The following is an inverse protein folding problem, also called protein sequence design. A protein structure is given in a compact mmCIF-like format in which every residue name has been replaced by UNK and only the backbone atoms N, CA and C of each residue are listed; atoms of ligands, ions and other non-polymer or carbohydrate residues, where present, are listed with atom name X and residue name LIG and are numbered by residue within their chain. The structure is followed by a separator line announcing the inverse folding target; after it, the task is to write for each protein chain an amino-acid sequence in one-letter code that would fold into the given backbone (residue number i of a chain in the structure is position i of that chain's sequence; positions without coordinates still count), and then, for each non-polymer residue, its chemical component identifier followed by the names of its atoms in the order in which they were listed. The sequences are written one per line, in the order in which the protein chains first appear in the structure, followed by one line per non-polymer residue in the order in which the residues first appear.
data_IF_075105091822
#
_entry.id   IF_075105091822
#
_cell.length_a   1.000
_cell.length_b   1.000
_cell.length_c   1.000
_cell.angle_alpha   90.00
_cell.angle_beta   90.00
_cell.angle_gamma   90.00
#
_symmetry.space_group_name_H-M   'P 1'
#
loop_
_entity.id
_entity.type
_entity.pdbx_description
1 polymer ?
#
# COMPACT_ATOMS: atom_id res chain seq x y z
N UNK A 1 -9.56 -0.28 -2.28
CA UNK A 1 -9.68 -0.53 -0.77
C UNK A 1 -11.41 -0.64 -0.81
N UNK A 2 -12.32 -1.08 -1.50
CA UNK A 2 -13.85 -0.96 -1.36
C UNK A 2 -14.16 -2.21 -2.34
N UNK A 3 -15.25 -2.77 -2.21
CA UNK A 3 -15.92 -3.75 -2.49
C UNK A 3 -16.55 -3.72 -3.36
N UNK A 4 -17.15 -4.65 -4.38
CA UNK A 4 -17.44 -4.75 -5.88
C UNK A 4 -17.03 -3.91 -6.64
N UNK A 5 -15.78 -3.46 -7.23
CA UNK A 5 -15.71 -2.49 -7.92
C UNK A 5 -15.70 -3.40 -9.45
N UNK A 6 -15.34 -4.67 -9.41
CA UNK A 6 -15.13 -5.08 -10.63
C UNK A 6 -15.99 -6.21 -10.50
N UNK A 7 -17.47 -6.34 -11.09
CA UNK A 7 -18.36 -7.24 -10.88
C UNK A 7 -18.21 -8.25 -12.20
N UNK A 8 -19.21 -8.95 -11.61
CA UNK A 8 -19.24 -10.39 -12.87
C UNK A 8 -19.20 -9.96 -14.73
N UNK A 9 -20.57 -8.74 -14.29
CA UNK A 9 -21.41 -8.30 -15.62
C UNK A 9 -20.03 -7.32 -16.21
N UNK A 10 -19.34 -6.32 -15.41
CA UNK A 10 -17.85 -5.89 -15.96
C UNK A 10 -17.26 -6.65 -16.70
N UNK A 11 -16.91 -8.19 -16.15
CA UNK A 11 -16.05 -9.06 -16.27
C UNK A 11 -16.30 -9.81 -18.41
N UNK A 12 -17.72 -9.93 -18.03
CA UNK A 12 -18.27 -10.28 -19.19
C UNK A 12 -17.72 -9.70 -19.96
N UNK A 13 -17.89 -8.06 -19.84
CA UNK A 13 -18.39 -7.40 -20.96
C UNK A 13 -16.89 -6.61 -21.65
N UNK A 14 -15.83 -7.21 -21.22
CA UNK A 14 -14.07 -7.20 -21.31
C UNK A 14 -13.78 -7.49 -22.76
N UNK A 15 -13.01 -7.18 -23.31
CA UNK A 15 -12.28 -7.29 -24.17
C UNK A 15 -11.98 -8.54 -24.33
N UNK A 16 -11.75 -9.77 -25.42
CA UNK A 16 -11.09 -10.92 -24.99
C UNK A 16 -9.37 -11.15 -24.60
N UNK A 17 -8.57 -11.52 -23.80
CA UNK A 17 -7.41 -11.72 -23.47
C UNK A 17 -7.52 -10.28 -22.40
N UNK A 18 -8.16 -9.83 -21.74
CA UNK A 18 -7.98 -8.86 -21.21
C UNK A 18 -7.59 -9.41 -19.81
N UNK A 19 -6.98 -8.65 -18.97
CA UNK A 19 -6.08 -9.20 -17.50
C UNK A 19 -6.65 -8.04 -16.68
N UNK A 20 -6.89 -9.22 -15.74
CA UNK A 20 -7.33 -8.46 -14.42
C UNK A 20 -7.04 -9.04 -12.86
N UNK A 21 -6.83 -8.08 -12.33
CA UNK A 21 -6.13 -7.77 -10.80
C UNK A 21 -6.63 -6.94 -9.84
N UNK A 22 -5.92 -7.31 -8.94
CA UNK A 22 -6.53 -5.86 -7.44
C UNK A 22 -4.76 -5.78 -6.73
N UNK A 23 -4.92 -4.54 -6.49
CA UNK A 23 -3.97 -4.36 -5.74
C UNK A 23 -4.11 -3.35 -4.45
N UNK A 24 -5.30 -3.44 -4.31
CA UNK A 24 -5.86 -2.94 -2.56
C UNK A 24 -5.90 -3.61 -1.60
N UNK A 25 -6.61 -3.67 -0.83
CA UNK A 25 -6.43 -4.57 0.73
C UNK A 25 -7.09 -6.01 0.31
N UNK A 26 -7.85 -6.63 -0.25
CA UNK A 26 -8.49 -7.37 0.31
C UNK A 26 -8.84 -7.81 -1.33
N UNK A 27 -9.40 -9.70 -1.55
CA UNK A 27 -10.13 -9.74 -2.93
C UNK A 27 -11.09 -9.42 -3.13
N UNK A 28 -12.16 -8.73 -2.14
CA UNK A 28 -13.28 -8.23 -2.47
C UNK A 28 -13.25 -7.19 -3.29
N UNK A 29 -12.50 -6.98 -3.96
CA UNK A 29 -12.73 -6.18 -4.79
C UNK A 29 -13.38 -6.20 -6.10
N UNK A 30 -12.78 -7.48 -6.63
CA UNK A 30 -13.27 -8.25 -7.76
C UNK A 30 -14.26 -9.05 -7.49
N UNK A 31 -15.39 -9.53 -7.80
CA UNK A 31 -16.41 -10.98 -7.37
C UNK A 31 -16.05 -12.03 -8.30
N UNK A 32 -14.61 -12.15 -7.62
CA UNK A 32 -14.65 -13.81 -7.82
C UNK A 32 -14.99 -14.90 -7.61
N UNK A 33 -15.70 -14.93 -6.42
CA UNK A 33 -16.56 -16.07 -5.88
C UNK A 33 -17.78 -16.06 -7.00
N UNK A 34 -18.55 -14.98 -7.55
CA UNK A 34 -19.58 -14.99 -8.28
C UNK A 34 -18.92 -15.89 -10.11
N UNK A 35 -17.83 -15.38 -10.10
CA UNK A 35 -16.98 -15.71 -11.57
C UNK A 35 -17.06 -16.96 -11.09
N UNK A 36 -16.30 -17.93 -9.97
CA UNK A 36 -16.57 -19.12 -10.23
C UNK A 36 -17.33 -20.04 -9.65
N UNK A 37 -18.63 -18.99 -9.58
CA UNK A 37 -19.74 -20.16 -9.24
C UNK A 37 -20.71 -20.11 -10.56
N UNK A 38 -20.35 -18.84 -11.63
CA UNK A 38 -20.53 -18.73 -12.86
C UNK A 38 -21.20 -20.20 -13.68
N UNK A 39 -21.99 -20.69 -14.09
CA UNK A 39 -22.45 -21.99 -14.70
C UNK A 39 -21.65 -21.86 -16.01
N UNK A 40 -22.08 -21.12 -16.91
CA UNK A 40 -21.13 -21.15 -18.17
C UNK A 40 -19.72 -20.58 -18.65
N UNK A 41 -19.17 -20.45 -16.99
CA UNK A 41 -17.59 -19.57 -17.33
C UNK A 41 -16.42 -21.11 -17.24
N UNK A 42 -15.75 -20.86 -18.27
CA UNK A 42 -15.10 -22.23 -18.19
C UNK A 42 -13.53 -21.72 -17.78
N UNK A 43 -13.00 -22.14 -16.04
CA UNK A 43 -11.43 -21.81 -15.61
C UNK A 43 -10.62 -22.96 -16.27
N UNK A 44 -9.48 -22.12 -16.55
CA UNK A 44 -8.23 -23.19 -16.92
C UNK A 44 -7.01 -22.59 -16.27
N UNK A 45 -6.80 -23.52 -15.31
CA UNK A 45 -5.43 -22.76 -14.34
C UNK A 45 -4.22 -22.68 -15.64
N UNK A 46 -3.43 -21.79 -15.23
CA UNK A 46 -2.11 -21.21 -16.62
C UNK A 46 -1.09 -21.65 -16.09
N UNK A 47 -0.60 -21.33 -14.77
CA UNK A 47 0.15 -21.81 -14.08
C UNK A 47 -0.15 -21.43 -12.64
N UNK A 48 0.44 -21.21 -11.27
CA UNK A 48 0.36 -20.75 -9.73
C UNK A 48 -0.12 -18.78 -10.14
N UNK A 49 -0.79 -19.03 -9.37
CA UNK A 49 -1.60 -17.38 -9.72
C UNK A 49 -2.59 -16.67 -11.05
N UNK A 50 -2.35 -17.24 -12.12
CA UNK A 50 -2.76 -17.19 -13.40
C UNK A 50 -3.93 -18.35 -13.48
N UNK A 51 -5.58 -17.43 -13.65
CA UNK A 51 -5.92 -18.36 -14.54
C UNK A 51 -6.88 -17.89 -15.66
N UNK A 52 -7.23 -18.10 -16.61
CA UNK A 52 -7.80 -18.20 -17.53
C UNK A 52 -9.42 -18.57 -17.26
N UNK A 53 -10.74 -17.56 -17.25
CA UNK A 53 -11.59 -17.73 -17.47
C UNK A 53 -12.54 -17.20 -19.11
N UNK A 54 -13.22 -18.41 -19.60
CA UNK A 54 -13.64 -18.10 -21.01
C UNK A 54 -14.88 -18.35 -20.88
N UNK A 55 -15.51 -16.93 -21.41
CA UNK A 55 -17.67 -16.70 -21.15
C UNK A 55 -17.97 -17.51 -22.67
N UNK A 56 -18.98 -17.55 -22.11
CA UNK A 56 -20.07 -18.23 -23.47
C UNK A 56 -19.99 -17.43 -24.56
N UNK A 57 -19.65 -16.19 -24.78
CA UNK A 57 -19.77 -14.93 -26.01
C UNK A 57 -18.33 -15.24 -26.17
N UNK A 58 -17.24 -15.70 -26.10
CA UNK A 58 -16.28 -16.78 -26.52
C UNK A 58 -14.57 -15.92 -26.02
N UNK A 59 -15.01 -14.63 -25.73
CA UNK A 59 -14.19 -13.88 -25.12
C UNK A 59 -13.72 -14.27 -23.44
N UNK A 60 -11.90 -14.51 -23.41
CA UNK A 60 -11.50 -14.87 -22.12
C UNK A 60 -11.06 -13.79 -21.72
N UNK A 61 -10.77 -13.91 -20.15
CA UNK A 61 -10.11 -12.83 -19.26
C UNK A 61 -9.01 -14.00 -18.56
N UNK A 62 -7.92 -13.27 -18.38
CA UNK A 62 -6.42 -13.74 -17.05
C UNK A 62 -6.89 -13.30 -16.00
N UNK A 63 -6.86 -13.73 -14.78
CA UNK A 63 -7.47 -13.24 -13.66
C UNK A 63 -6.12 -13.56 -12.63
N UNK A 64 -5.25 -12.75 -12.10
CA UNK A 64 -4.36 -12.74 -11.32
C UNK A 64 -4.45 -12.85 -10.16
N UNK A 65 -3.81 -13.66 -9.44
CA UNK A 65 -3.71 -14.39 -8.02
C UNK A 65 -5.17 -14.00 -7.45
N UNK A 66 -6.13 -14.34 -8.05
CA UNK A 66 -7.59 -15.29 -7.92
C UNK A 66 -8.19 -13.88 -7.13
N UNK A 67 -7.58 -12.80 -8.10
CA UNK A 67 -8.27 -11.48 -7.16
C UNK A 67 -7.53 -10.93 -5.88
N UNK A 68 -6.56 -11.29 -4.92
CA UNK A 68 -5.87 -11.02 -4.43
C UNK A 68 -4.58 -9.83 -4.85
N UNK A 69 -3.86 -9.76 -4.17
CA UNK A 69 -2.71 -8.68 -4.13
C UNK A 69 -1.71 -9.21 -4.94
N UNK A 70 -1.82 -8.61 -6.57
CA UNK A 70 -1.18 -8.72 -7.38
C UNK A 70 0.38 -8.72 -6.95
N UNK A 71 0.59 -7.72 -6.77
CA UNK A 71 2.55 -7.69 -6.67
C UNK A 71 3.01 -8.63 -5.40
N UNK A 72 2.37 -9.09 -4.75
CA UNK A 72 2.91 -10.06 -3.50
C UNK A 72 2.67 -11.47 -3.72
N UNK A 73 1.34 -11.75 -4.81
CA UNK A 73 0.89 -13.18 -5.12
C UNK A 73 1.73 -13.44 -6.14
N UNK A 74 2.01 -12.61 -7.30
CA UNK A 74 2.73 -12.90 -8.90
C UNK A 74 3.91 -12.34 -8.99
N UNK A 75 4.67 -11.37 -7.91
CA UNK A 75 5.79 -10.73 -7.06
C UNK A 75 6.61 -10.62 -6.10
N UNK A 76 7.29 -9.91 -5.55
CA UNK A 76 8.18 -10.19 -4.43
C UNK A 76 6.97 -8.95 -3.78
N UNK A 77 6.49 -7.76 -4.05
CA UNK A 77 5.51 -7.03 -3.36
C UNK A 77 6.73 -5.92 -3.94
N UNK A 78 7.28 -4.55 -2.46
CA UNK A 78 7.78 -4.00 -2.33
C UNK A 78 9.38 -4.17 -2.38
N UNK A 79 10.04 -2.93 -2.76
CA UNK A 79 10.99 -3.38 -2.89
C UNK A 79 11.91 -3.05 -1.20
N UNK A 80 13.16 -3.57 -0.94
CA UNK A 80 13.65 -3.79 0.36
C UNK A 80 13.64 -2.14 0.91
N UNK A 81 13.98 -1.36 0.08
CA UNK A 81 14.35 0.19 0.52
C UNK A 81 13.04 1.19 0.54
N UNK A 82 11.89 0.76 -0.35
CA UNK A 82 10.37 1.60 0.64
C UNK A 82 10.14 0.77 1.05
N UNK A 83 10.04 -1.08 1.52
CA UNK A 83 10.04 -1.26 3.12
C UNK A 83 11.28 -1.00 4.35
N UNK A 84 12.12 -0.56 4.01
CA UNK A 84 12.84 0.10 5.45
C UNK A 84 12.12 1.17 5.79
N UNK A 85 11.46 2.28 4.79
CA UNK A 85 10.57 2.94 5.68
C UNK A 85 9.64 2.87 6.37
N UNK A 86 8.91 1.74 5.94
CA UNK A 86 7.79 1.28 6.72
C UNK A 86 7.57 0.46 7.94
N UNK A 87 9.09 -0.53 7.89
CA UNK A 87 9.49 -1.03 9.04
C UNK A 87 10.62 -0.12 10.08
N UNK A 88 10.92 1.09 9.52
CA UNK A 88 11.92 1.90 10.72
C UNK A 88 10.46 2.67 10.83
N UNK A 89 9.22 2.64 10.72
CA UNK A 89 8.06 3.38 11.23
C UNK A 89 7.61 2.55 12.63
N UNK A 90 7.21 1.66 11.89
CA UNK A 90 6.93 0.13 12.82
C UNK A 90 7.95 -0.05 14.25
N UNK A 91 9.59 0.31 13.81
CA UNK A 91 10.24 -0.03 14.94
C UNK A 91 10.16 0.88 16.03
N UNK A 92 9.84 2.04 15.62
CA UNK A 92 9.69 3.41 16.29
C UNK A 92 8.93 3.53 16.71
N UNK A 93 7.24 2.71 16.01
CA UNK A 93 6.68 2.69 17.23
C UNK A 93 6.56 1.98 18.03
N UNK A 94 7.04 0.64 17.78
CA UNK A 94 7.16 -0.26 18.99
C UNK A 94 8.16 0.01 20.10
N UNK A 95 9.12 0.74 19.81
CA UNK A 95 9.93 1.45 21.31
C UNK A 95 8.81 2.24 21.82
N UNK A 96 8.42 3.37 21.16
CA UNK A 96 7.55 4.15 21.51
C UNK A 96 6.44 4.08 22.18
N UNK A 97 5.33 3.09 21.77
CA UNK A 97 4.81 1.99 22.85
C UNK A 97 5.37 1.50 23.93
N UNK A 98 5.79 1.16 23.56
CA UNK A 98 6.85 0.18 25.08
C UNK A 98 7.20 1.26 25.95
N UNK A 99 8.13 2.54 26.06
CA UNK A 99 8.04 3.42 26.72
C UNK A 99 6.65 3.92 27.27
N UNK A 100 6.51 4.19 26.46
CA UNK A 100 4.29 5.34 27.02
C UNK A 100 4.02 4.18 27.30
N UNK A 101 4.02 2.83 27.50
CA UNK A 101 2.65 2.08 27.86
C UNK A 101 2.09 2.64 29.05
N UNK A 102 2.34 2.89 29.89
CA UNK A 102 1.32 3.22 31.15
C UNK A 102 1.13 5.28 30.91
N UNK A 103 1.36 5.36 29.94
CA UNK A 103 0.80 7.08 29.93
C UNK A 103 -0.17 6.70 28.56
N UNK A 104 0.06 6.01 27.76
CA UNK A 104 -1.00 5.45 26.47
C UNK A 104 -2.38 4.84 27.19
N UNK A 105 -3.76 5.28 26.60
CA UNK A 105 -4.88 4.33 26.84
C UNK A 105 -4.93 3.07 25.82
N UNK A 106 -5.55 2.66 26.15
CA UNK A 106 -5.97 1.35 25.36
C UNK A 106 -7.55 2.03 24.67
N UNK A 107 -7.41 1.58 23.59
CA UNK A 107 -8.75 1.65 22.27
C UNK A 107 -8.31 3.27 21.46
N UNK A 108 -6.93 4.06 22.04
CA UNK A 108 -6.65 5.32 21.87
C UNK A 108 -5.99 4.53 20.07
N UNK A 109 -6.10 5.42 18.76
CA UNK A 109 -5.41 5.64 17.48
C UNK A 109 -4.62 6.31 17.51
N UNK A 110 -3.53 6.63 17.59
CA UNK A 110 -2.50 7.63 17.49
C UNK A 110 -1.48 7.35 16.33
N UNK A 111 -0.82 8.77 15.54
CA UNK A 111 0.08 8.75 14.92
C UNK A 111 1.18 8.81 15.40
N UNK A 112 2.43 8.72 14.63
CA UNK A 112 3.60 8.76 15.43
C UNK A 112 4.01 10.38 15.10
N UNK A 113 4.74 11.03 16.16
CA UNK A 113 4.92 12.62 16.21
C UNK A 113 5.86 12.74 15.06
N UNK A 114 5.54 13.67 14.35
CA UNK A 114 6.06 14.77 13.03
C UNK A 114 7.79 14.25 13.31
N UNK A 115 8.25 15.06 14.18
CA UNK A 115 9.67 14.52 14.66
C UNK A 115 10.64 13.12 14.36
N UNK A 116 9.45 11.96 14.18
CA UNK A 116 10.10 10.71 14.26
C UNK A 116 9.85 10.62 12.82
N UNK A 117 8.89 10.64 12.43
CA UNK A 117 8.49 10.79 10.78
C UNK A 117 9.77 11.39 9.85
N UNK A 118 9.99 12.28 9.88
CA UNK A 118 10.87 13.65 9.29
C UNK A 118 12.46 12.38 10.02
N UNK A 119 12.67 11.78 10.89
CA UNK A 119 13.90 10.97 11.34
C UNK A 119 13.85 9.93 10.49
N UNK A 120 12.58 9.28 10.22
CA UNK A 120 13.00 8.40 9.10
C UNK A 120 13.14 8.36 8.04
N UNK A 121 12.70 9.68 7.07
CA UNK A 121 13.06 10.39 5.86
C UNK A 121 14.73 10.53 5.84
N UNK A 122 15.02 10.97 7.07
CA UNK A 122 16.44 11.44 7.37
C UNK A 122 17.64 10.06 6.94
N UNK A 123 17.10 9.20 7.44
CA UNK A 123 18.20 7.75 7.66
C UNK A 123 18.49 7.10 6.63
N UNK A 124 17.58 7.61 5.55
CA UNK A 124 17.37 7.11 4.02
C UNK A 124 18.11 8.15 3.39
N UNK A 125 18.30 9.43 3.78
CA UNK A 125 19.07 10.41 2.65
C UNK A 125 20.37 9.81 1.75
N UNK A 126 20.88 9.01 2.85
CA UNK A 126 22.81 9.15 2.56
C UNK A 126 22.71 7.59 1.84
N UNK A 127 21.74 6.70 1.70
CA UNK A 127 21.88 5.48 1.00
C UNK A 127 21.29 6.26 -0.75
N UNK A 128 20.75 7.49 -1.21
CA UNK A 128 20.82 7.83 -1.71
C UNK A 128 21.31 9.27 -2.42
N UNK A 129 22.38 9.15 -1.93
CA UNK A 129 22.86 10.62 -2.21
C UNK A 129 22.59 12.08 -2.03
N UNK A 130 21.43 11.89 -1.18
CA UNK A 130 20.89 12.96 -0.91
C UNK A 130 21.58 14.11 -0.15
N UNK A 131 21.84 15.54 0.09
CA UNK A 131 22.03 16.23 0.74
C UNK A 131 21.07 16.81 1.41
N UNK A 132 21.22 16.75 2.66
CA UNK A 132 20.07 18.01 3.43
C UNK A 132 20.79 18.67 3.91
N UNK A 133 20.09 20.37 2.92
CA UNK A 133 20.49 21.78 3.89
C UNK A 133 20.12 21.82 5.16
N UNK A 134 21.05 22.83 5.90
CA UNK A 134 20.57 23.08 7.57
C UNK A 134 20.29 24.55 7.45
N UNK A 135 19.07 24.66 7.97
CA UNK A 135 18.78 25.94 8.12
C UNK A 135 19.76 26.73 9.06
N UNK A 136 20.09 28.14 8.87
CA UNK A 136 20.46 28.96 9.90
C UNK A 136 19.61 29.01 11.05
N UNK A 137 20.02 29.74 11.95
CA UNK A 137 19.02 30.11 13.12
C UNK A 137 17.93 31.23 12.78
N UNK A 138 18.83 32.21 11.91
CA UNK A 138 17.91 33.47 11.60
C UNK A 138 17.25 32.78 10.64
N UNK A 139 16.94 31.89 9.81
CA UNK A 139 15.92 31.40 8.59
C UNK A 139 14.89 30.29 9.72
N UNK A 140 14.97 30.13 10.39
CA UNK A 140 14.56 29.20 11.13
C UNK A 140 13.57 29.79 12.13
N UNK A 141 14.06 30.81 12.82
CA UNK A 141 13.13 31.98 13.34
C UNK A 141 12.31 32.60 12.62
N UNK A 142 12.89 32.90 11.13
CA UNK A 142 12.07 33.79 9.87
C UNK A 142 10.52 32.56 9.64
N UNK A 143 10.86 31.65 9.95
CA UNK A 143 9.75 31.03 9.69
C UNK A 143 9.19 30.36 10.32
N UNK A 144 9.19 30.10 11.79
CA UNK A 144 8.87 30.14 12.77
C UNK A 144 8.39 28.52 13.25
N UNK A 145 9.98 27.29 13.03
CA UNK A 145 10.44 26.63 13.51
C UNK A 145 11.52 26.62 14.43
N UNK A 146 12.02 25.25 14.49
CA UNK A 146 13.26 24.93 14.96
C UNK A 146 13.90 24.29 14.05
N UNK A 147 15.75 24.64 14.06
CA UNK A 147 16.80 24.53 12.97
C UNK A 147 16.99 22.78 12.38
N UNK A 148 15.86 22.03 14.27
CA UNK A 148 16.29 20.11 13.93
C UNK A 148 14.64 19.78 13.73
N UNK A 149 13.84 20.78 13.04
CA UNK A 149 11.91 20.26 13.20
C UNK A 149 11.42 20.18 14.52
N UNK A 150 10.14 19.85 14.61
CA UNK A 150 9.51 19.54 13.19
C UNK A 150 9.23 20.61 11.91
N UNK A 151 9.57 20.20 10.64
CA UNK A 151 9.38 21.72 9.52
C UNK A 151 7.98 22.14 9.54
N UNK A 152 7.08 21.27 9.30
CA UNK A 152 6.00 21.51 9.23
C UNK A 152 4.63 21.28 10.03
N UNK A 153 3.95 22.37 9.90
CA UNK A 153 2.27 21.76 10.92
C UNK A 153 1.96 20.51 10.53
N UNK A 154 0.66 20.16 11.68
CA UNK A 154 0.29 18.78 11.27
C UNK A 154 -0.52 18.80 10.20
N UNK A 155 -1.65 19.64 10.21
CA UNK A 155 -2.32 19.54 8.91
C UNK A 155 -1.81 19.82 7.41
N UNK A 156 -0.15 19.69 7.11
CA UNK A 156 0.22 19.81 6.35
C UNK A 156 0.19 17.77 6.15
N UNK A 157 -0.14 18.37 3.96
CA UNK A 157 -0.48 16.81 3.57
C UNK A 157 0.64 16.36 2.96
N UNK A 158 1.88 16.16 3.95
CA UNK A 158 3.19 15.97 3.02
C UNK A 158 3.47 17.33 2.28
#
# INVERSE_FOLDING_TARGET
GNFNIIRLEHMEKMKDQAIVCNIGHFDNEIQIDKLNEAKDVVRINIKPQVDKYTFPAGNSIYMLAEGRLVNLGCATGHPSFVMSNSFTNQTLAQIDLWKNKDSYKAGEVKVLPKHLDEEVARLHLAKIGAKLTKLTPEQADYIGVNVDGPYKADHYRY
#
